data_IF_658563951698
#
_entry.id   IF_658563951698
#
_cell.length_a   1.000
_cell.length_b   1.000
_cell.length_c   1.000
_cell.angle_alpha   90.00
_cell.angle_beta   90.00
_cell.angle_gamma   90.00
#
_symmetry.space_group_name_H-M   'P 1'
#
loop_
_entity.id
_entity.type
_entity.pdbx_description
1 polymer ?
#
# COMPACT_ATOMS: atom_id res chain seq x y z
N UNK A 1 13.30 28.48 5.86
CA UNK A 1 13.21 27.00 5.61
C UNK A 1 14.52 26.23 5.04
N UNK A 2 15.03 25.63 5.99
CA UNK A 2 16.32 25.29 5.93
C UNK A 2 15.96 24.22 5.03
N UNK A 3 17.48 23.89 4.36
CA UNK A 3 18.11 22.42 3.47
C UNK A 3 17.59 21.03 4.40
N UNK A 4 17.34 21.13 5.76
CA UNK A 4 17.40 20.31 6.38
C UNK A 4 16.17 19.81 6.45
N UNK A 5 15.32 20.93 6.89
CA UNK A 5 13.74 20.59 6.45
C UNK A 5 12.68 19.31 5.05
N UNK A 6 14.08 19.86 4.10
CA UNK A 6 13.50 18.89 2.95
C UNK A 6 13.63 17.75 3.00
N UNK A 7 15.22 17.36 3.34
CA UNK A 7 15.67 16.04 3.06
C UNK A 7 15.09 15.05 4.16
N UNK A 8 14.38 15.51 5.63
CA UNK A 8 13.37 14.90 6.66
C UNK A 8 12.31 14.36 6.00
N UNK A 9 11.35 15.76 5.45
CA UNK A 9 9.89 15.07 4.87
C UNK A 9 10.16 14.69 3.46
N UNK A 10 11.61 13.87 2.63
CA UNK A 10 11.70 13.49 1.91
C UNK A 10 11.96 11.75 1.88
N UNK A 11 13.12 11.51 2.93
CA UNK A 11 12.82 10.77 3.66
C UNK A 11 11.92 10.01 4.39
N UNK A 12 10.76 10.60 5.10
CA UNK A 12 9.54 10.44 5.40
C UNK A 12 8.95 9.74 4.42
N UNK A 13 8.50 10.25 3.28
CA UNK A 13 8.07 9.62 2.01
C UNK A 13 8.18 8.73 1.48
N UNK A 14 9.72 8.56 1.70
CA UNK A 14 10.48 7.14 0.85
C UNK A 14 10.26 5.96 1.50
N UNK A 15 10.37 6.27 2.73
CA UNK A 15 10.04 5.37 3.86
C UNK A 15 8.48 4.65 4.11
N UNK A 16 7.71 5.78 3.70
CA UNK A 16 6.20 5.45 3.29
C UNK A 16 5.95 4.59 2.20
N UNK A 17 6.81 4.76 1.09
CA UNK A 17 6.58 4.31 -0.44
C UNK A 17 7.10 2.83 -0.40
N UNK A 18 8.17 2.73 0.71
CA UNK A 18 8.86 1.41 0.81
C UNK A 18 7.71 0.41 1.77
N UNK A 19 6.77 0.81 2.63
CA UNK A 19 5.51 0.13 3.34
C UNK A 19 4.71 -0.29 2.27
N UNK A 20 4.32 0.61 1.81
CA UNK A 20 2.99 0.60 0.78
C UNK A 20 3.29 -0.18 -0.47
N UNK A 21 4.67 -0.47 -0.92
CA UNK A 21 5.12 -1.23 -1.62
C UNK A 21 5.30 -2.76 -1.17
N UNK A 22 5.41 -2.91 -0.13
CA UNK A 22 5.66 -4.12 0.42
C UNK A 22 4.66 -4.80 0.78
N UNK A 23 3.44 -4.26 1.60
CA UNK A 23 1.88 -4.80 1.97
C UNK A 23 1.48 -4.97 0.31
N UNK A 24 1.48 -4.15 -0.90
CA UNK A 24 1.50 -4.30 -2.23
C UNK A 24 1.59 -5.66 -2.62
N UNK A 25 2.77 -5.98 -2.02
CA UNK A 25 3.76 -6.87 -2.57
C UNK A 25 3.24 -8.19 -2.07
N UNK A 26 3.13 -8.08 -1.04
CA UNK A 26 2.64 -9.44 -0.51
C UNK A 26 0.98 -9.61 -0.61
N UNK A 27 0.02 -8.70 -1.11
CA UNK A 27 -1.09 -9.21 -1.56
C UNK A 27 -1.10 -9.70 -2.91
N UNK A 28 -0.26 -8.93 -3.73
CA UNK A 28 -0.05 -9.88 -4.88
C UNK A 28 0.44 -11.54 -4.56
N UNK A 29 1.59 -11.44 -3.75
CA UNK A 29 1.90 -12.84 -3.85
C UNK A 29 0.48 -13.69 -3.59
N UNK A 30 0.06 -12.99 -2.50
CA UNK A 30 -1.24 -13.93 -1.92
C UNK A 30 -1.96 -14.58 -2.91
N UNK A 31 -2.27 -13.32 -4.09
CA UNK A 31 -3.12 -14.00 -5.05
C UNK A 31 -2.65 -14.81 -5.98
N UNK A 32 -1.38 -15.01 -6.30
CA UNK A 32 -0.42 -15.84 -6.92
C UNK A 32 -0.96 -17.02 -6.49
N UNK A 33 0.07 -17.46 -5.24
CA UNK A 33 -0.34 -18.51 -4.54
C UNK A 33 -1.51 -19.01 -4.27
N UNK A 34 -2.73 -18.10 -4.62
CA UNK A 34 -3.65 -18.86 -4.93
C UNK A 34 -4.43 -18.86 -5.78
N UNK A 35 -3.43 -18.94 -7.43
CA UNK A 35 -3.88 -19.22 -8.20
C UNK A 35 -4.79 -18.03 -9.24
N UNK A 36 -4.83 -16.87 -8.50
CA UNK A 36 -6.12 -15.92 -9.01
C UNK A 36 -5.35 -14.84 -10.04
N UNK A 37 -5.47 -14.33 -10.79
CA UNK A 37 -5.32 -13.53 -11.62
C UNK A 37 -4.23 -12.36 -10.84
N UNK A 38 -3.34 -11.46 -11.15
CA UNK A 38 -3.25 -10.29 -10.83
C UNK A 38 -3.61 -8.87 -11.34
N UNK A 39 -4.94 -8.93 -10.64
CA UNK A 39 -5.41 -7.85 -11.53
C UNK A 39 -5.69 -6.37 -10.12
N UNK A 40 -5.77 -5.15 -11.04
CA UNK A 40 -6.19 -4.28 -9.63
C UNK A 40 -6.78 -3.97 -8.73
N UNK A 41 -8.28 -4.31 -9.17
CA UNK A 41 -9.45 -4.78 -8.79
C UNK A 41 -9.59 -5.84 -7.59
N UNK A 42 -8.61 -7.07 -8.02
CA UNK A 42 -8.87 -7.61 -6.80
C UNK A 42 -7.41 -7.55 -6.10
N UNK A 43 -6.68 -6.85 -6.39
CA UNK A 43 -5.66 -6.56 -5.29
C UNK A 43 -6.10 -5.11 -4.27
N UNK A 44 -7.04 -4.49 -4.84
CA UNK A 44 -7.79 -3.77 -4.17
C UNK A 44 -8.77 -4.47 -3.32
N UNK A 45 -9.47 -4.93 -3.81
CA UNK A 45 -10.25 -5.78 -3.00
C UNK A 45 -9.74 -6.76 -1.80
N UNK A 46 -8.75 -7.66 -1.99
CA UNK A 46 -7.84 -8.10 -0.91
C UNK A 46 -7.50 -6.89 0.08
N UNK A 47 -6.58 -6.00 -0.34
CA UNK A 47 -6.42 -4.82 0.65
C UNK A 47 -7.41 -4.74 1.39
N UNK A 48 -8.71 -4.09 0.72
CA UNK A 48 -9.99 -3.52 1.66
C UNK A 48 -10.44 -4.94 2.57
N UNK A 49 -10.48 -5.95 2.28
CA UNK A 49 -10.88 -7.21 3.57
C UNK A 49 -9.23 -6.86 4.28
N UNK A 50 -8.48 -6.89 4.21
CA UNK A 50 -7.18 -6.87 5.37
C UNK A 50 -7.44 -5.52 6.46
N UNK A 51 -7.87 -4.26 5.84
CA UNK A 51 -7.98 -3.21 6.51
C UNK A 51 -9.00 -3.19 7.30
N UNK A 52 -10.08 -4.22 6.80
CA UNK A 52 -11.27 -4.41 7.38
C UNK A 52 -11.11 -5.43 8.47
N UNK A 53 -10.26 -6.07 8.53
CA UNK A 53 -10.08 -7.39 9.50
C UNK A 53 -8.99 -6.87 10.54
N UNK A 54 -7.87 -6.22 9.96
CA UNK A 54 -6.75 -5.57 10.61
C UNK A 54 -6.94 -4.74 11.94
N UNK A 55 -6.91 -5.73 13.37
CA UNK A 55 -6.69 -4.78 14.72
C UNK A 55 -5.76 -4.05 14.87
N UNK A 56 -5.09 -4.02 14.12
CA UNK A 56 -3.73 -3.48 14.13
C UNK A 56 -3.71 -2.23 13.43
N UNK A 57 -3.42 -0.99 14.51
CA UNK A 57 -3.91 0.27 13.54
C UNK A 57 -2.82 0.60 12.45
N UNK A 58 -1.44 0.52 12.95
CA UNK A 58 -0.12 0.69 11.79
C UNK A 58 -0.37 0.10 10.22
N UNK A 59 -1.00 -1.28 10.83
CA UNK A 59 -0.66 -2.21 9.22
C UNK A 59 -2.30 -1.75 9.00
N UNK A 60 -3.37 -1.62 9.32
CA UNK A 60 -4.65 -0.92 8.77
C UNK A 60 -3.84 0.34 8.31
N UNK A 61 -3.77 1.11 8.62
CA UNK A 61 -2.63 2.54 8.05
C UNK A 61 -2.10 2.08 6.56
N UNK A 62 -1.51 1.46 7.06
CA UNK A 62 -0.27 0.99 5.51
C UNK A 62 -1.17 -0.38 4.53
N UNK A 63 -2.67 -0.70 4.68
CA UNK A 63 -3.70 -0.86 3.92
C UNK A 63 -4.27 0.66 3.11
N UNK A 64 -4.49 1.08 3.78
CA UNK A 64 -5.25 2.50 3.49
C UNK A 64 -4.48 2.90 2.69
N UNK A 65 -3.27 3.20 2.81
CA UNK A 65 -2.05 3.85 2.33
C UNK A 65 -1.94 3.35 0.76
N UNK A 66 -1.86 1.94 0.70
CA UNK A 66 -1.59 1.16 -0.27
C UNK A 66 -2.70 1.13 -1.34
N UNK A 67 -4.01 1.15 -1.02
CA UNK A 67 -5.45 1.21 -1.24
C UNK A 67 -5.58 3.07 -1.81
N UNK A 68 -5.11 3.67 -1.36
CA UNK A 68 -4.87 5.34 -2.17
C UNK A 68 -3.95 5.57 -3.27
N UNK A 69 -2.83 4.71 -3.12
CA UNK A 69 -2.13 4.67 -4.07
C UNK A 69 -2.35 4.00 -5.37
N UNK A 70 -2.80 2.22 -4.78
CA UNK A 70 -3.20 2.01 -6.46
C UNK A 70 -4.84 2.60 -7.19
N UNK A 71 -5.05 3.48 -6.21
CA UNK A 71 -6.59 4.38 -6.86
C UNK A 71 -5.81 5.31 -7.69
N UNK A 72 -4.53 5.93 -7.55
CA UNK A 72 -4.12 6.82 -8.59
C UNK A 72 -3.22 5.94 -9.96
N UNK A 73 -3.18 4.89 -9.47
CA UNK A 73 -2.56 3.92 -11.01
C UNK A 73 -4.02 3.56 -11.96
N UNK A 74 -5.26 3.75 -11.88
CA UNK A 74 -6.34 3.53 -12.32
C UNK A 74 -6.79 4.57 -13.31
N UNK A 75 -6.69 4.47 -14.67
CA UNK A 75 -6.56 5.69 -15.14
C UNK A 75 -8.30 6.06 -15.63
N UNK A 76 -8.62 7.19 -15.19
CA UNK A 76 -9.83 7.49 -15.84
C UNK A 76 -10.79 7.38 -16.60
#
# INVERSE_FOLDING_TARGET
MSRIDKDVLNTEKAESLDDIHAVIGQMAAELLNAGRPLELTSLSDLLKQHAGQSADILLKKEYDDALSFLATKVPS
#
